data_IF_427819826871
#
_entry.id   IF_427819826871
#
_cell.length_a   1.000
_cell.length_b   1.000
_cell.length_c   1.000
_cell.angle_alpha   90.00
_cell.angle_beta   90.00
_cell.angle_gamma   90.00
#
_symmetry.space_group_name_H-M   'P 1'
#
loop_
_entity.id
_entity.type
_entity.pdbx_description
1 polymer ?
#
# COMPACT_ATOMS: atom_id res chain seq x y z
N UNK A 1 -2.43 3.82 8.66
CA UNK A 1 -1.24 4.42 8.82
C UNK A 1 -1.69 4.58 7.13
N UNK A 2 -1.27 6.01 6.77
CA UNK A 2 -0.95 6.25 5.51
C UNK A 2 0.09 5.39 4.75
N UNK A 3 -0.02 4.84 3.62
CA UNK A 3 0.82 3.97 2.64
C UNK A 3 2.37 5.04 2.35
N UNK A 4 2.37 6.07 2.77
CA UNK A 4 3.99 6.92 2.43
C UNK A 4 4.77 6.47 3.69
N UNK A 5 4.14 6.17 5.05
CA UNK A 5 4.71 5.99 6.12
C UNK A 5 5.45 4.71 6.18
N UNK A 6 4.36 3.22 5.40
CA UNK A 6 4.70 2.05 5.18
C UNK A 6 6.02 1.88 4.40
N UNK A 7 5.89 2.63 3.40
CA UNK A 7 6.85 2.99 2.09
C UNK A 7 7.92 3.05 3.18
N UNK A 8 8.24 4.29 3.37
CA UNK A 8 9.30 4.39 4.61
C UNK A 8 10.09 3.61 5.20
N UNK A 9 9.21 2.57 6.03
CA UNK A 9 9.68 1.81 7.01
C UNK A 9 10.06 0.63 5.90
N UNK A 10 9.22 0.37 4.79
CA UNK A 10 9.93 -0.70 3.84
C UNK A 10 11.58 -0.65 3.62
N UNK A 11 11.53 0.78 2.79
CA UNK A 11 12.45 1.23 2.75
C UNK A 11 13.72 0.85 3.00
N UNK A 12 13.58 1.95 4.79
CA UNK A 12 14.53 1.67 5.72
C UNK A 12 15.15 -0.11 6.11
N UNK A 13 13.78 -1.01 5.91
CA UNK A 13 14.33 -2.22 6.16
C UNK A 13 14.93 -2.87 4.85
N UNK A 14 14.53 -2.55 3.69
CA UNK A 14 15.38 -2.80 3.00
C UNK A 14 17.63 -2.47 3.05
N UNK A 15 16.89 -1.64 3.38
CA UNK A 15 18.58 -0.70 3.75
C UNK A 15 19.25 -1.87 4.46
N UNK A 16 19.02 -2.47 5.46
CA UNK A 16 18.67 -3.54 6.40
C UNK A 16 19.31 -4.85 6.61
N UNK A 17 18.98 -5.22 5.04
CA UNK A 17 18.64 -6.57 5.06
C UNK A 17 17.75 -7.29 5.16
N UNK A 18 16.25 -6.82 4.61
CA UNK A 18 14.67 -7.48 4.55
C UNK A 18 14.87 -8.81 4.75
N UNK A 19 14.24 -9.60 5.31
CA UNK A 19 13.86 -11.08 5.53
C UNK A 19 12.98 -11.44 4.62
N UNK A 20 12.42 -12.28 4.01
CA UNK A 20 11.01 -12.43 3.11
C UNK A 20 9.89 -12.58 3.94
N UNK A 21 10.14 -13.21 5.34
CA UNK A 21 8.87 -12.86 6.38
C UNK A 21 8.61 -11.57 6.24
N UNK A 22 9.84 -10.40 6.57
CA UNK A 22 9.48 -9.20 6.75
C UNK A 22 8.46 -9.00 5.34
N UNK A 23 8.88 -9.04 4.54
CA UNK A 23 8.84 -8.35 2.93
C UNK A 23 7.01 -8.86 3.20
N UNK A 24 6.75 -10.03 3.44
CA UNK A 24 5.41 -10.41 3.58
C UNK A 24 4.10 -10.07 4.55
N UNK A 25 4.78 -9.74 5.40
CA UNK A 25 4.36 -8.69 6.65
C UNK A 25 4.09 -7.11 5.83
N UNK A 26 4.71 -6.59 5.20
CA UNK A 26 4.47 -5.27 4.56
C UNK A 26 3.66 -5.47 3.48
N UNK A 27 3.61 -6.55 2.56
CA UNK A 27 2.95 -6.95 1.73
C UNK A 27 1.28 -6.74 2.62
N UNK A 28 0.89 -7.47 3.15
CA UNK A 28 -0.44 -7.70 3.90
C UNK A 28 -0.59 -6.29 4.75
N UNK A 29 0.09 -6.00 5.06
CA UNK A 29 -0.03 -4.16 5.48
C UNK A 29 -0.86 -3.51 4.62
N UNK A 30 0.12 -3.38 3.51
CA UNK A 30 -0.11 -2.48 2.48
C UNK A 30 -1.73 -3.12 1.60
N UNK A 31 -1.58 -4.40 1.58
CA UNK A 31 -2.89 -4.83 0.80
C UNK A 31 -3.75 -4.84 1.98
N UNK A 32 -3.78 -4.56 3.21
CA UNK A 32 -5.28 -4.26 3.58
C UNK A 32 -5.57 -3.14 3.82
N UNK A 33 -4.79 -1.84 3.78
CA UNK A 33 -5.23 -0.33 3.42
C UNK A 33 -5.30 0.10 2.44
N UNK A 34 -4.78 -0.84 1.18
CA UNK A 34 -5.86 -0.46 -0.05
C UNK A 34 -6.96 -1.19 -0.06
N UNK A 35 -7.32 -2.22 0.63
CA UNK A 35 -8.93 -2.79 0.55
C UNK A 35 -9.59 -2.07 1.42
N UNK A 36 -9.11 -1.16 2.59
CA UNK A 36 -9.53 -0.60 3.42
C UNK A 36 -10.56 0.86 2.60
N UNK A 37 -9.62 1.33 1.79
CA UNK A 37 -9.23 2.83 1.09
C UNK A 37 -10.44 2.54 -0.27
N UNK A 38 -10.19 1.30 -0.52
CA UNK A 38 -11.40 0.85 -1.85
C UNK A 38 -12.55 0.52 -1.17
N UNK A 39 -13.39 -0.10 0.18
CA UNK A 39 -14.46 0.20 0.46
C UNK A 39 -14.70 1.81 0.70
N UNK A 40 -14.19 2.51 1.29
CA UNK A 40 -14.38 3.68 1.85
C UNK A 40 -14.61 5.16 0.51
N UNK A 41 -13.76 4.30 -0.82
CA UNK A 41 -13.92 5.08 -2.27
C UNK A 41 -15.09 4.91 -2.76
N UNK A 42 -15.40 3.74 -2.46
CA UNK A 42 -16.85 3.03 -2.80
C UNK A 42 -18.41 3.57 -2.36
N UNK A 43 -18.30 4.01 -0.93
CA UNK A 43 -18.45 4.72 0.11
C UNK A 43 -19.50 6.03 -0.46
N UNK A 44 -17.88 6.71 -0.42
CA UNK A 44 -17.44 8.45 -1.14
C UNK A 44 -18.79 8.54 -2.66
N UNK A 45 -18.35 7.76 -3.41
CA UNK A 45 -18.96 7.39 -4.81
C UNK A 45 -20.45 7.28 -4.42
N UNK A 46 -20.80 6.24 -3.54
CA UNK A 46 -22.72 6.50 -3.52
C UNK A 46 -23.27 7.38 -2.45
N UNK A 47 -22.28 8.21 -1.79
CA UNK A 47 -23.18 9.58 -1.23
C UNK A 47 -22.47 10.49 -2.20
N UNK A 48 -22.64 10.67 -3.05
CA UNK A 48 -22.20 12.09 -4.35
C UNK A 48 -21.16 12.88 -3.39
N UNK A 49 -20.08 12.28 -2.21
CA UNK A 49 -19.17 13.31 -1.66
C UNK A 49 -18.42 13.74 -2.28
N UNK A 50 -17.73 14.89 -1.98
CA UNK A 50 -16.68 15.65 -2.13
C UNK A 50 -15.84 15.05 -3.30
N UNK A 51 -15.65 15.80 -4.59
CA UNK A 51 -15.08 15.26 -5.59
C UNK A 51 -13.18 15.03 -5.16
N UNK A 52 -13.21 16.39 -4.52
CA UNK A 52 -11.39 16.24 -4.11
C UNK A 52 -11.05 15.11 -2.93
N UNK A 53 -12.37 14.77 -2.31
CA UNK A 53 -11.90 13.45 -1.20
C UNK A 53 -11.44 12.23 -1.98
N UNK A 54 -12.98 12.15 -2.74
CA UNK A 54 -12.45 11.09 -4.18
C UNK A 54 -10.86 11.21 -4.42
N UNK A 55 -11.24 12.20 -5.14
CA UNK A 55 -9.83 12.43 -5.83
C UNK A 55 -8.34 11.55 -4.85
N UNK A 56 -7.93 12.60 -3.70
CA UNK A 56 -7.20 12.15 -2.96
C UNK A 56 -7.10 10.85 -2.37
N UNK A 57 -8.47 10.13 -1.94
CA UNK A 57 -8.43 8.71 -1.58
C UNK A 57 -7.79 8.06 -2.73
N UNK A 58 -8.21 8.00 -4.37
CA UNK A 58 -7.93 7.47 -5.05
C UNK A 58 -6.17 7.38 -5.44
N UNK A 59 -5.37 8.52 -5.29
CA UNK A 59 -4.02 8.99 -5.40
C UNK A 59 -3.21 7.48 -4.32
N UNK A 60 -3.90 7.80 -3.04
CA UNK A 60 -3.27 6.72 -2.10
C UNK A 60 -3.60 5.41 -2.45
N UNK A 61 -4.97 5.11 -2.84
CA UNK A 61 -5.09 3.60 -3.77
C UNK A 61 -3.68 3.36 -4.14
N UNK A 62 -3.44 4.32 -5.40
CA UNK A 62 -2.37 4.03 -6.86
C UNK A 62 -0.58 4.05 -6.35
N UNK A 63 -0.81 5.10 -5.34
CA UNK A 63 0.13 4.88 -4.17
C UNK A 63 1.00 3.64 -3.65
N UNK A 64 -0.75 3.27 -2.83
CA UNK A 64 -0.34 2.08 -2.25
C UNK A 64 0.02 0.64 -3.00
N UNK A 65 -0.49 0.57 -4.41
CA UNK A 65 -0.51 -0.51 -5.57
C UNK A 65 0.98 -0.50 -6.13
N UNK A 66 1.79 0.95 -6.07
CA UNK A 66 2.99 1.04 -6.72
C UNK A 66 3.84 0.18 -5.49
N UNK A 67 3.46 0.79 -4.33
CA UNK A 67 4.14 0.18 -3.36
C UNK A 67 4.00 -1.38 -3.27
N UNK A 68 3.44 -2.03 -3.33
CA UNK A 68 2.51 -3.42 -3.38
C UNK A 68 2.65 -4.06 -4.68
N UNK A 69 3.67 -3.74 -5.66
CA UNK A 69 4.15 -4.25 -6.33
C UNK A 69 5.88 -3.99 -6.72
N UNK A 70 6.49 -3.34 -5.61
CA UNK A 70 7.46 -2.91 -5.85
C UNK A 70 7.47 -4.08 -4.46
N UNK A 71 7.11 -4.35 -3.58
CA UNK A 71 6.81 -5.76 -2.38
C UNK A 71 7.06 -7.17 -3.24
N UNK A 72 6.14 -7.37 -4.23
CA UNK A 72 6.48 -8.25 -5.13
C UNK A 72 7.23 -8.67 -5.65
N UNK A 73 7.69 -7.41 -6.17
CA UNK A 73 9.07 -7.73 -6.96
C UNK A 73 10.28 -7.96 -6.12
N UNK A 74 10.49 -8.02 -5.21
CA UNK A 74 11.30 -7.94 -4.08
C UNK A 74 11.26 -9.32 -3.47
N UNK A 75 10.34 -9.96 -3.26
CA UNK A 75 10.09 -11.07 -2.55
C UNK A 75 10.66 -12.77 -3.79
N UNK A 76 9.83 -12.03 -4.75
CA UNK A 76 10.58 -12.69 -5.94
C UNK A 76 11.76 -12.82 -6.30
N UNK A 77 12.49 -12.24 -5.70
CA UNK A 77 14.20 -12.10 -5.75
C UNK A 77 14.74 -12.94 -4.50
N UNK A 78 14.07 -12.47 -2.89
CA UNK A 78 14.87 -13.28 -1.57
C UNK A 78 14.47 -14.68 -1.84
N UNK A 79 12.98 -15.22 -2.60
CA UNK A 79 12.63 -16.49 -2.48
C UNK A 79 14.25 -17.49 -3.17
N UNK A 80 14.71 -17.42 -3.69
CA UNK A 80 15.79 -17.71 -4.72
C UNK A 80 17.24 -17.77 -3.72
#
# INVERSE_FOLDING_TARGET
MSCSVLKKQFEDEINRGITFERTMEFYNDVKGSIDAHRIELAQLKQSNSDPNEIHHLQEHIEEGEQLLNEIKSLSLTLKN
#
